data_IF_232953599018
#
_entry.id   IF_232953599018
#
_cell.length_a   1.000
_cell.length_b   1.000
_cell.length_c   1.000
_cell.angle_alpha   90.00
_cell.angle_beta   90.00
_cell.angle_gamma   90.00
#
_symmetry.space_group_name_H-M   'P 1'
#
loop_
_entity.id
_entity.type
_entity.pdbx_description
1 polymer ?
#
# COMPACT_ATOMS: atom_id res chain seq x y z
N UNK A 1 16.12 -44.09 -5.31
CA UNK A 1 16.97 -43.45 -5.27
C UNK A 1 17.53 -42.38 -4.23
N UNK A 2 18.66 -42.65 -3.28
CA UNK A 2 20.19 -42.71 -3.65
C UNK A 2 20.17 -41.32 -4.49
N UNK A 3 21.04 -40.64 -3.85
CA UNK A 3 22.58 -41.08 -2.95
C UNK A 3 22.86 -40.09 -2.03
N UNK A 4 23.43 -40.62 -0.93
CA UNK A 4 24.40 -39.87 0.27
C UNK A 4 24.82 -38.52 0.44
N UNK A 5 25.07 -38.09 1.32
CA UNK A 5 26.03 -38.31 2.41
C UNK A 5 27.48 -37.95 2.19
N UNK A 6 28.30 -37.02 2.68
CA UNK A 6 29.28 -37.12 3.47
C UNK A 6 30.55 -37.23 2.73
N UNK A 7 31.88 -36.54 2.11
CA UNK A 7 33.38 -36.74 2.03
C UNK A 7 33.73 -35.51 1.82
N UNK A 8 34.11 -34.99 3.20
CA UNK A 8 35.75 -35.11 3.34
C UNK A 8 36.83 -35.28 2.75
N UNK A 9 37.44 -33.62 2.88
CA UNK A 9 39.17 -33.09 3.08
C UNK A 9 39.64 -34.37 2.09
N UNK A 10 40.45 -33.59 0.79
CA UNK A 10 41.83 -33.86 0.23
C UNK A 10 42.62 -32.90 0.08
N UNK A 11 43.06 -32.46 1.14
CA UNK A 11 44.51 -31.54 1.05
C UNK A 11 45.44 -32.68 0.53
N UNK A 12 46.04 -32.52 -0.43
CA UNK A 12 47.55 -33.66 -0.54
C UNK A 12 48.16 -33.47 -1.90
N UNK A 13 48.86 -32.37 -2.47
CA UNK A 13 49.42 -32.37 -3.76
C UNK A 13 50.56 -30.84 -3.65
N UNK A 14 51.11 -30.65 -2.85
CA UNK A 14 52.16 -29.88 -2.98
C UNK A 14 53.47 -30.60 -2.31
N UNK A 15 53.72 -31.65 -3.44
CA UNK A 15 55.17 -32.26 -3.09
C UNK A 15 56.39 -31.17 -3.14
N UNK A 16 56.63 -30.72 -2.81
CA UNK A 16 57.98 -29.95 -2.18
C UNK A 16 59.35 -30.79 -2.55
N UNK A 17 59.89 -30.56 -3.91
CA UNK A 17 60.79 -30.93 -4.22
C UNK A 17 62.15 -29.93 -4.03
N UNK A 18 62.84 -30.39 -2.97
CA UNK A 18 64.17 -29.96 -1.98
C UNK A 18 65.05 -30.44 -2.53
N UNK A 19 65.45 -29.88 -3.38
CA UNK A 19 66.84 -29.79 -4.39
C UNK A 19 67.44 -28.64 -4.76
N UNK A 20 68.47 -27.88 -3.63
CA UNK A 20 69.08 -27.06 -4.28
C UNK A 20 69.09 -25.57 -3.73
N UNK A 21 69.56 -25.60 -2.56
CA UNK A 21 69.76 -24.43 -1.53
C UNK A 21 71.28 -24.19 -2.50
N UNK A 22 71.81 -23.18 -2.74
CA UNK A 22 73.20 -21.99 -1.99
C UNK A 22 73.40 -21.52 -3.42
N UNK A 23 72.15 -19.98 -3.85
CA UNK A 23 73.28 -18.54 -4.12
C UNK A 23 71.92 -18.42 -4.36
N UNK A 24 71.79 -17.17 -3.46
CA UNK A 24 70.63 -15.80 -3.36
C UNK A 24 69.35 -16.07 -2.00
N UNK A 25 69.46 -16.65 -1.47
CA UNK A 25 68.16 -16.94 -0.52
C UNK A 25 67.89 -15.93 0.52
N UNK A 26 68.56 -14.81 0.91
CA UNK A 26 68.09 -13.80 1.75
C UNK A 26 67.60 -12.34 0.30
N UNK A 27 67.63 -12.50 -0.68
CA UNK A 27 66.45 -11.55 -1.53
C UNK A 27 64.96 -12.99 -1.95
N UNK A 28 65.35 -13.38 -1.93
CA UNK A 28 63.72 -14.87 -2.09
C UNK A 28 63.05 -14.94 -1.03
N UNK A 29 63.90 -15.03 0.46
CA UNK A 29 62.98 -14.83 1.34
C UNK A 29 62.26 -13.49 1.58
N UNK A 30 63.20 -12.82 1.29
CA UNK A 30 62.76 -11.13 1.49
C UNK A 30 61.95 -10.97 0.57
N UNK A 31 61.47 -11.60 -0.73
CA UNK A 31 60.53 -11.49 -1.44
C UNK A 31 59.36 -11.86 -1.69
N UNK A 32 58.83 -13.30 -0.58
CA UNK A 32 58.40 -13.95 -0.50
C UNK A 32 57.40 -13.31 1.05
N UNK A 33 58.31 -12.58 1.58
CA UNK A 33 57.56 -11.90 2.83
C UNK A 33 56.89 -10.72 2.24
N UNK A 34 57.49 -9.67 1.61
CA UNK A 34 56.81 -8.90 0.89
C UNK A 34 55.47 -9.52 -0.27
N UNK A 35 55.47 -10.36 -0.91
CA UNK A 35 54.67 -10.57 -1.67
C UNK A 35 53.25 -11.42 -0.56
N UNK A 36 53.87 -11.80 0.72
CA UNK A 36 52.86 -12.26 1.80
C UNK A 36 52.07 -10.87 2.65
N UNK A 37 53.06 -10.04 2.79
CA UNK A 37 52.20 -8.96 3.22
C UNK A 37 51.77 -7.86 2.44
N UNK A 38 51.85 -7.82 0.70
CA UNK A 38 50.82 -7.55 0.10
C UNK A 38 49.73 -8.43 -0.39
N UNK A 39 49.66 -9.55 -0.08
CA UNK A 39 48.30 -10.40 -0.26
C UNK A 39 47.41 -10.12 0.78
N UNK A 40 48.46 -9.64 2.39
CA UNK A 40 47.53 -9.76 3.42
C UNK A 40 46.79 -8.14 3.08
N UNK A 41 47.59 -7.34 2.44
CA UNK A 41 47.21 -5.85 2.34
C UNK A 41 45.93 -5.95 1.07
N UNK A 42 45.99 -6.33 0.57
CA UNK A 42 44.98 -6.60 -0.66
C UNK A 42 43.94 -7.40 -0.15
N UNK A 43 43.90 -8.66 0.55
CA UNK A 43 42.89 -9.11 0.69
C UNK A 43 42.54 -8.23 2.44
N UNK A 44 42.83 -7.21 2.79
CA UNK A 44 42.28 -6.44 3.91
C UNK A 44 41.60 -5.17 3.24
N UNK A 45 41.88 -4.85 2.19
CA UNK A 45 41.03 -3.50 0.74
C UNK A 45 40.11 -4.11 0.70
N UNK A 46 40.19 -5.56 0.01
CA UNK A 46 39.17 -6.16 -0.55
C UNK A 46 37.85 -6.85 0.65
N UNK A 47 38.20 -7.10 1.64
CA UNK A 47 37.41 -6.73 2.89
C UNK A 47 36.42 -5.85 3.33
N UNK A 48 37.45 -4.57 3.39
CA UNK A 48 36.91 -3.27 3.37
C UNK A 48 36.11 -3.35 2.45
N UNK A 49 36.25 -2.96 1.25
CA UNK A 49 35.76 -2.51 -0.28
C UNK A 49 34.15 -3.51 -0.40
N UNK A 50 34.45 -5.23 0.22
CA UNK A 50 33.10 -6.02 0.23
C UNK A 50 32.10 -4.93 1.34
N UNK A 51 32.44 -4.68 2.85
CA UNK A 51 31.86 -4.21 3.79
C UNK A 51 31.08 -2.93 3.30
N UNK A 52 32.05 -2.43 2.77
CA UNK A 52 31.05 -0.82 1.62
C UNK A 52 30.23 -0.99 1.24
N UNK A 53 30.51 -1.43 0.26
CA UNK A 53 29.36 -2.49 -0.65
C UNK A 53 28.31 -3.13 -0.41
N UNK A 54 28.43 -3.81 0.72
CA UNK A 54 27.25 -4.17 1.62
C UNK A 54 26.57 -3.40 2.41
N UNK A 55 27.14 -2.23 3.13
CA UNK A 55 27.08 -1.34 3.90
C UNK A 55 25.78 -0.72 3.13
N UNK A 56 26.12 0.07 1.95
CA UNK A 56 25.57 0.72 0.86
C UNK A 56 24.50 0.42 0.42
N UNK A 57 24.66 -1.31 -0.20
CA UNK A 57 23.43 -1.90 -1.07
C UNK A 57 22.20 -2.43 0.89
N UNK A 58 22.51 -2.56 1.94
CA UNK A 58 21.60 -2.35 2.76
C UNK A 58 20.78 -0.91 2.77
N UNK A 59 21.89 0.31 2.88
CA UNK A 59 21.15 1.44 2.78
C UNK A 59 19.99 1.83 1.69
N UNK A 60 20.66 1.28 0.74
CA UNK A 60 19.49 1.56 -0.62
C UNK A 60 18.56 0.69 -1.03
N UNK A 61 18.43 -1.02 0.22
CA UNK A 61 17.17 -1.92 0.28
C UNK A 61 16.30 -1.29 1.37
N UNK A 62 16.75 -0.90 2.84
CA UNK A 62 16.10 0.48 3.84
C UNK A 62 15.31 1.21 2.81
N UNK A 63 16.44 2.11 2.45
CA UNK A 63 15.34 3.19 1.33
C UNK A 63 14.12 3.21 0.14
N UNK A 64 14.85 1.88 -0.72
CA UNK A 64 13.39 1.64 -1.39
C UNK A 64 12.44 0.50 -0.46
N UNK A 65 12.75 0.40 0.44
CA UNK A 65 11.44 -0.19 1.48
C UNK A 65 10.30 0.56 2.07
N UNK A 66 11.19 1.99 2.37
CA UNK A 66 10.83 3.07 2.66
C UNK A 66 9.78 3.74 1.57
N UNK A 67 10.58 4.38 0.81
CA UNK A 67 9.90 4.82 -0.56
C UNK A 67 8.38 3.30 -1.04
N UNK A 68 8.75 2.75 -1.12
CA UNK A 68 7.43 1.50 -1.36
C UNK A 68 6.41 1.44 -0.24
N UNK A 69 7.07 1.70 1.12
CA UNK A 69 5.89 2.19 2.18
C UNK A 69 4.87 3.38 2.11
N UNK A 70 5.71 4.44 1.96
CA UNK A 70 5.30 5.47 1.96
C UNK A 70 4.17 5.65 0.66
N UNK A 71 4.85 5.14 -0.33
CA UNK A 71 3.92 5.47 -1.87
C UNK A 71 2.52 4.48 -1.20
N UNK A 72 2.38 3.45 -0.86
CA UNK A 72 1.45 2.33 -0.21
C UNK A 72 0.22 3.17 0.85
N UNK A 73 1.14 4.13 1.75
CA UNK A 73 0.41 4.76 2.05
C UNK A 73 -0.04 5.98 1.51
N UNK A 74 0.37 6.90 0.79
CA UNK A 74 -0.16 7.53 -0.17
C UNK A 74 -1.32 7.02 -1.00
N UNK A 75 -0.88 6.50 -1.59
CA UNK A 75 -1.99 5.76 -2.75
C UNK A 75 -3.13 5.14 -1.88
N UNK A 76 -3.23 4.35 -0.50
CA UNK A 76 -4.43 3.91 0.34
C UNK A 76 -5.12 5.02 0.80
N UNK A 77 -4.22 6.11 1.28
CA UNK A 77 -5.24 7.37 1.71
C UNK A 77 -5.90 8.30 0.78
N UNK A 78 -5.55 8.40 -0.33
CA UNK A 78 -6.09 9.11 -1.87
C UNK A 78 -7.05 7.84 -1.96
N UNK A 79 -6.83 7.25 -2.39
CA UNK A 79 -8.12 6.19 -2.34
C UNK A 79 -9.00 6.01 -1.20
N UNK A 80 -8.84 5.91 -0.18
CA UNK A 80 -9.88 6.40 0.91
C UNK A 80 -10.66 7.63 1.16
N UNK A 81 -9.98 8.96 0.80
CA UNK A 81 -10.44 9.85 0.27
C UNK A 81 -11.37 10.04 -1.02
N UNK A 82 -11.25 9.62 -1.94
CA UNK A 82 -11.98 9.41 -3.17
C UNK A 82 -12.64 8.59 -3.02
N UNK A 83 -12.81 7.41 -2.44
CA UNK A 83 -14.03 6.67 -2.06
C UNK A 83 -15.09 7.31 -0.76
N UNK A 84 -14.31 8.68 0.03
CA UNK A 84 -15.09 9.30 0.76
C UNK A 84 -15.81 10.17 0.09
N UNK A 85 -15.38 10.98 -0.69
CA UNK A 85 -15.97 11.49 -1.94
C UNK A 85 -16.79 11.38 -2.52
N UNK A 86 -16.56 10.43 -3.49
CA UNK A 86 -17.30 9.50 -4.28
C UNK A 86 -18.89 8.87 -3.53
N UNK A 87 -18.97 8.50 -2.51
CA UNK A 87 -19.92 8.13 -1.09
C UNK A 87 -20.77 9.07 -0.48
N UNK A 88 -19.73 10.04 -0.56
CA UNK A 88 -20.64 11.68 -0.09
C UNK A 88 -21.29 12.56 -1.75
N UNK A 89 -21.03 12.19 -2.53
CA UNK A 89 -21.31 12.90 -3.58
C UNK A 89 -22.95 11.96 -4.62
N UNK A 90 -22.81 10.36 -4.18
CA UNK A 90 -23.39 9.67 -4.31
C UNK A 90 -25.14 9.55 -3.26
N UNK A 91 -24.35 9.76 -1.77
CA UNK A 91 -25.61 10.18 -0.86
C UNK A 91 -26.26 11.49 -1.38
N UNK A 92 -25.91 12.68 -1.94
CA UNK A 92 -26.41 13.80 -1.72
C UNK A 92 -27.12 13.39 -3.40
N UNK A 93 -26.78 12.42 -4.55
CA UNK A 93 -27.52 12.50 -5.32
C UNK A 93 -28.77 11.60 -5.75
N UNK A 94 -28.42 10.58 -4.81
CA UNK A 94 -29.85 9.82 -4.31
C UNK A 94 -30.64 10.80 -3.52
N UNK A 95 -30.44 11.54 -2.63
CA UNK A 95 -31.43 12.42 -1.85
C UNK A 95 -32.29 13.51 -3.02
N UNK A 96 -31.76 14.11 -3.70
CA UNK A 96 -32.10 14.91 -4.72
C UNK A 96 -33.14 14.90 -5.68
N UNK A 97 -32.50 13.08 -6.25
CA UNK A 97 -33.77 12.24 -6.97
C UNK A 97 -34.69 12.14 -5.97
N UNK A 98 -35.08 11.32 -4.82
CA UNK A 98 -35.68 11.34 -4.24
C UNK A 98 -36.77 12.45 -3.57
N UNK A 99 -35.88 14.09 -3.17
CA UNK A 99 -36.43 15.08 -3.23
C UNK A 99 -38.07 15.26 -4.26
N UNK A 100 -37.01 15.23 -5.85
CA UNK A 100 -37.13 15.62 -6.81
C UNK A 100 -38.71 14.63 -7.10
N UNK A 101 -38.76 13.21 -6.86
CA UNK A 101 -39.81 11.89 -6.89
C UNK A 101 -40.84 12.47 -5.87
N UNK A 102 -40.40 12.77 -4.69
CA UNK A 102 -41.46 13.39 -3.41
C UNK A 102 -42.22 14.40 -3.91
N UNK A 103 -41.66 15.61 -4.78
CA UNK A 103 -42.26 16.23 -4.91
C UNK A 103 -43.15 16.35 -6.42
N UNK A 104 -42.87 15.43 -7.04
CA UNK A 104 -43.70 14.89 -8.13
C UNK A 104 -44.93 14.49 -7.95
N UNK A 105 -45.01 13.41 -6.87
CA UNK A 105 -45.66 12.65 -6.35
C UNK A 105 -46.35 13.61 -5.66
N UNK A 106 -46.55 14.29 -4.57
CA UNK A 106 -47.20 15.05 -4.10
C UNK A 106 -47.89 16.53 -4.86
N UNK A 107 -47.67 16.73 -6.14
CA UNK A 107 -47.98 17.71 -7.03
C UNK A 107 -49.21 16.70 -7.49
N UNK A 108 -49.22 15.68 -8.26
CA UNK A 108 -49.96 14.75 -9.06
C UNK A 108 -50.85 14.26 -7.98
N UNK A 109 -51.07 14.06 -6.68
CA UNK A 109 -52.15 13.77 -5.25
C UNK A 109 -52.71 15.40 -5.07
N UNK A 110 -52.03 16.56 -5.25
CA UNK A 110 -52.41 17.97 -4.43
C UNK A 110 -53.67 17.78 -6.13
N UNK A 111 -53.05 17.67 -7.58
CA UNK A 111 -54.15 17.98 -8.54
C UNK A 111 -55.40 17.15 -8.64
N UNK A 112 -54.99 15.39 -7.89
CA UNK A 112 -56.05 14.79 -7.91
C UNK A 112 -56.93 15.19 -6.87
N UNK A 113 -56.46 15.92 -5.64
CA UNK A 113 -57.42 16.28 -4.88
C UNK A 113 -58.19 17.64 -5.11
N UNK A 114 -57.85 18.03 -6.17
CA UNK A 114 -58.92 18.87 -6.56
C UNK A 114 -60.20 18.68 -7.24
N UNK A 115 -60.34 17.42 -7.80
CA UNK A 115 -61.59 17.10 -7.77
C UNK A 115 -62.71 17.04 -6.86
N UNK A 116 -61.80 16.79 -5.76
CA UNK A 116 -63.07 16.65 -4.39
C UNK A 116 -63.62 18.04 -3.79
N UNK A 117 -64.54 18.25 -3.14
CA UNK A 117 -65.15 19.43 -2.91
C UNK A 117 -64.97 19.45 -1.06
N UNK A 118 -64.89 20.67 -0.64
CA UNK A 118 -65.11 20.80 0.64
C UNK A 118 -64.14 19.92 1.71
N UNK A 119 -64.51 19.27 2.65
CA UNK A 119 -64.00 18.76 3.69
C UNK A 119 -63.84 17.17 2.82
N UNK A 120 -63.64 17.07 1.74
CA UNK A 120 -62.86 15.45 1.27
C UNK A 120 -61.91 15.98 0.32
N UNK A 121 -61.77 17.08 0.09
CA UNK A 121 -60.55 18.07 -0.89
C UNK A 121 -59.86 18.18 0.87
N UNK A 122 -59.90 18.56 1.84
CA UNK A 122 -59.04 19.33 2.57
C UNK A 122 -58.47 17.93 3.77
N UNK A 123 -59.55 16.89 3.70
CA UNK A 123 -58.29 15.55 3.82
C UNK A 123 -57.76 15.27 2.78
N UNK A 124 -57.87 14.79 1.75
CA UNK A 124 -57.22 14.67 0.75
C UNK A 124 -55.73 15.43 0.89
N UNK A 125 -55.76 16.43 0.33
CA UNK A 125 -54.55 17.29 0.59
C UNK A 125 -53.91 17.04 1.85
N UNK A 126 -54.36 17.03 3.60
CA UNK A 126 -53.90 17.03 4.13
C UNK A 126 -53.07 15.68 4.43
N UNK A 127 -53.13 14.30 3.54
CA UNK A 127 -53.16 13.27 3.61
C UNK A 127 -51.78 13.02 2.56
N UNK A 128 -51.63 13.99 1.20
CA UNK A 128 -50.89 14.17 0.31
C UNK A 128 -50.19 14.84 1.02
N UNK A 129 -49.78 15.94 1.67
CA UNK A 129 -49.28 16.94 2.68
C UNK A 129 -48.44 16.14 3.77
N UNK A 130 -49.39 14.90 4.68
CA UNK A 130 -48.16 14.25 5.61
C UNK A 130 -47.67 12.98 4.42
N UNK A 131 -47.72 12.30 3.60
CA UNK A 131 -47.05 11.66 2.72
C UNK A 131 -45.96 11.91 2.08
N UNK A 132 -45.93 13.56 1.97
CA UNK A 132 -44.88 13.91 1.23
C UNK A 132 -43.57 14.43 2.38
N UNK A 133 -44.29 14.96 3.48
CA UNK A 133 -43.34 14.82 4.70
C UNK A 133 -42.42 13.66 4.87
N UNK A 134 -43.45 12.80 5.11
CA UNK A 134 -42.83 11.42 5.49
C UNK A 134 -41.89 10.69 4.20
N UNK A 135 -41.92 11.15 3.19
CA UNK A 135 -40.69 10.77 2.12
C UNK A 135 -39.69 11.63 2.29
N UNK A 136 -39.76 12.76 2.73
CA UNK A 136 -39.13 14.05 2.83
C UNK A 136 -37.88 13.20 3.91
N UNK A 137 -38.76 13.15 4.79
CA UNK A 137 -37.64 12.58 6.25
C UNK A 137 -37.12 11.05 6.01
N UNK A 138 -38.15 10.51 5.77
CA UNK A 138 -36.97 8.98 4.72
C UNK A 138 -35.19 9.55 4.20
N UNK A 139 -35.90 10.39 3.02
CA UNK A 139 -34.76 10.76 2.13
C UNK A 139 -33.53 11.58 3.14
N UNK A 140 -34.10 12.34 4.03
CA UNK A 140 -33.27 12.72 5.02
C UNK A 140 -32.09 11.59 5.94
N UNK A 141 -33.09 10.82 6.43
CA UNK A 141 -32.38 9.61 7.09
C UNK A 141 -31.19 8.95 6.00
N UNK A 142 -32.21 8.64 5.08
CA UNK A 142 -31.19 7.53 3.63
C UNK A 142 -29.84 8.50 3.44
N UNK A 143 -29.97 9.42 3.60
CA UNK A 143 -28.44 10.79 3.26
C UNK A 143 -27.64 10.71 4.36
N UNK A 144 -28.18 11.08 5.48
CA UNK A 144 -27.63 10.74 6.54
C UNK A 144 -26.66 9.86 7.25
N UNK A 145 -27.32 8.63 7.04
CA UNK A 145 -26.91 7.38 7.41
C UNK A 145 -25.74 7.11 6.67
N UNK A 146 -25.61 7.45 4.92
CA UNK A 146 -25.20 7.09 3.81
C UNK A 146 -23.61 7.99 4.33
N UNK A 147 -24.30 9.60 4.53
CA UNK A 147 -22.98 10.63 4.95
C UNK A 147 -22.53 10.21 6.16
N UNK A 148 -23.08 9.36 6.99
CA UNK A 148 -22.57 8.77 8.59
C UNK A 148 -21.40 7.97 8.17
N UNK A 149 -21.80 6.57 7.38
CA UNK A 149 -20.74 5.91 6.73
C UNK A 149 -19.84 6.02 6.01
N UNK A 150 -19.52 7.25 5.30
CA UNK A 150 -18.47 7.90 4.49
C UNK A 150 -17.08 8.52 5.64
N UNK A 151 -17.74 9.20 6.65
CA UNK A 151 -17.53 9.53 7.45
C UNK A 151 -16.69 8.38 8.22
N UNK A 152 -16.67 6.86 8.53
CA UNK A 152 -16.35 6.15 9.13
C UNK A 152 -15.09 5.63 8.21
N UNK A 153 -14.45 5.95 7.24
CA UNK A 153 -13.51 5.69 6.17
C UNK A 153 -12.52 6.68 6.54
N UNK A 154 -12.58 7.90 7.25
CA UNK A 154 -11.70 8.55 7.08
C UNK A 154 -10.64 8.27 8.49
#
# INVERSE_FOLDING_TARGET
MNYQILSIVAIAGLSLAITGCNQGTSNTAKDVSEARAEANEEVNEARRDATDKFSNSREDVVTAREDYVSRTQDARENLAEVESEATTANARAAFDIAQTEAEGRHNIATEKCGAYTNVDKAACLSRADAAFATEKAQAIADRDAALAQARHHE
#
